data_IF_133140570260
#
_entry.id   IF_133140570260
#
_cell.length_a   1.000
_cell.length_b   1.000
_cell.length_c   1.000
_cell.angle_alpha   90.00
_cell.angle_beta   90.00
_cell.angle_gamma   90.00
#
_symmetry.space_group_name_H-M   'P 1'
#
loop_
_entity.id
_entity.type
_entity.pdbx_description
1 polymer ?
#
# COMPACT_ATOMS: atom_id res chain seq x y z
N UNK A 1 18.41 -24.40 -1.49
CA UNK A 1 17.59 -22.84 -1.76
C UNK A 1 17.05 -22.28 -2.91
N UNK A 2 16.41 -22.98 -3.72
CA UNK A 2 15.81 -22.37 -5.01
C UNK A 2 15.22 -21.23 -5.18
N UNK A 3 15.63 -20.60 -5.79
CA UNK A 3 15.20 -18.82 -6.29
C UNK A 3 13.93 -19.09 -6.88
N UNK A 4 13.03 -18.87 -6.44
CA UNK A 4 11.64 -18.49 -7.69
C UNK A 4 11.76 -18.10 -8.29
N UNK A 5 12.18 -17.92 -9.50
CA UNK A 5 12.85 -17.11 -11.01
C UNK A 5 11.07 -16.23 -11.15
N UNK A 6 9.98 -16.98 -10.85
CA UNK A 6 8.75 -16.52 -11.37
C UNK A 6 8.13 -15.47 -10.03
N UNK A 7 8.32 -15.80 -9.02
CA UNK A 7 8.38 -14.59 -8.28
C UNK A 7 8.95 -13.92 -7.82
N UNK A 8 10.27 -13.65 -8.45
CA UNK A 8 11.17 -12.66 -8.13
C UNK A 8 11.01 -12.09 -9.38
N UNK A 9 10.60 -12.10 -10.58
CA UNK A 9 10.17 -11.61 -11.72
C UNK A 9 8.37 -10.72 -11.52
N UNK A 10 7.76 -11.55 -11.09
CA UNK A 10 6.20 -10.44 -10.50
C UNK A 10 6.68 -9.37 -9.69
N UNK A 11 8.00 -9.69 -8.64
CA UNK A 11 7.76 -8.30 -7.60
C UNK A 11 8.51 -7.26 -7.92
N UNK A 12 9.78 -7.71 -9.23
CA UNK A 12 10.49 -6.62 -9.94
C UNK A 12 9.07 -5.80 -10.66
N UNK A 13 8.78 -6.26 -11.64
CA UNK A 13 7.23 -5.75 -11.78
C UNK A 13 6.61 -5.10 -11.30
N UNK A 14 6.24 -5.35 -10.30
CA UNK A 14 5.32 -4.86 -9.17
C UNK A 14 5.68 -3.14 -8.31
N UNK A 15 7.03 -3.65 -8.33
CA UNK A 15 7.93 -2.01 -7.99
C UNK A 15 7.93 -1.26 -9.06
N UNK A 16 8.63 -1.36 -10.24
CA UNK A 16 8.11 -0.70 -11.69
C UNK A 16 7.50 -0.27 -11.69
N UNK A 17 6.20 -0.59 -11.68
CA UNK A 17 5.06 -0.46 -12.02
C UNK A 17 4.59 0.80 -10.62
N UNK A 18 4.75 0.51 -9.08
CA UNK A 18 4.48 1.67 -8.50
C UNK A 18 5.74 2.82 -8.64
N UNK A 19 6.57 2.19 -9.08
CA UNK A 19 7.48 3.23 -9.48
C UNK A 19 7.36 4.52 -10.18
N UNK A 20 6.56 3.91 -11.82
CA UNK A 20 6.05 4.58 -12.69
C UNK A 20 4.95 5.41 -12.67
N UNK A 21 3.95 5.03 -11.97
CA UNK A 21 2.65 5.89 -11.16
C UNK A 21 2.94 6.95 -10.41
N UNK A 22 4.18 6.91 -9.28
CA UNK A 22 4.40 7.70 -8.78
C UNK A 22 5.15 8.60 -9.25
N UNK A 23 5.93 8.30 -10.20
CA UNK A 23 6.60 9.71 -11.39
C UNK A 23 5.38 10.22 -11.62
N UNK A 24 4.43 9.74 -12.61
CA UNK A 24 3.41 10.18 -13.51
C UNK A 24 2.56 11.27 -12.33
N UNK A 25 2.56 10.35 -11.00
CA UNK A 25 1.81 11.38 -10.07
C UNK A 25 2.56 12.81 -9.44
N UNK A 26 3.79 12.44 -9.45
CA UNK A 26 4.79 13.57 -9.15
C UNK A 26 5.02 14.53 -10.10
N UNK A 27 5.12 14.57 -10.93
CA UNK A 27 4.67 15.42 -12.73
C UNK A 27 4.04 15.97 -12.64
N UNK A 28 2.52 15.22 -12.95
CA UNK A 28 1.36 15.86 -12.62
C UNK A 28 1.12 17.14 -11.87
N UNK A 29 2.08 17.48 -10.64
CA UNK A 29 1.52 18.50 -9.77
C UNK A 29 2.52 19.78 -10.41
N UNK A 30 1.52 20.81 -10.44
CA UNK A 30 2.18 22.36 -11.12
C UNK A 30 2.59 22.92 -9.32
N UNK A 31 3.57 23.72 -9.78
CA UNK A 31 4.43 24.31 -8.74
C UNK A 31 3.74 25.16 -7.51
N UNK A 32 2.66 24.84 -7.25
CA UNK A 32 2.03 25.60 -5.22
C UNK A 32 3.45 25.07 -4.89
N UNK A 33 4.00 25.39 -4.13
CA UNK A 33 4.92 25.61 -3.01
C UNK A 33 4.32 25.36 -2.04
N UNK A 34 3.26 24.95 -1.62
CA UNK A 34 2.52 25.45 -0.26
C UNK A 34 2.66 23.68 0.40
N UNK A 35 2.98 23.97 1.55
CA UNK A 35 3.15 22.33 1.91
C UNK A 35 1.83 21.67 3.08
N UNK A 36 1.12 22.59 2.94
CA UNK A 36 -0.59 22.45 3.25
C UNK A 36 -1.05 21.61 1.82
N UNK A 37 -1.19 22.22 0.95
CA UNK A 37 -1.87 20.91 0.08
C UNK A 37 -1.03 20.00 -0.58
N UNK A 38 0.10 19.77 -0.23
CA UNK A 38 0.67 18.20 -0.34
C UNK A 38 0.58 17.82 0.98
N UNK A 39 0.04 18.26 2.00
CA UNK A 39 -0.05 17.01 3.30
C UNK A 39 -1.84 16.83 2.84
N UNK A 40 -2.62 17.99 2.82
CA UNK A 40 -3.93 17.70 2.92
C UNK A 40 -4.35 17.64 1.45
N UNK A 41 -3.53 16.89 0.18
CA UNK A 41 -3.77 16.74 -0.64
C UNK A 41 -4.99 17.73 -1.50
N UNK A 42 -4.85 18.95 -1.09
CA UNK A 42 -5.27 19.99 -1.66
C UNK A 42 -7.12 19.64 -1.00
N UNK A 43 -7.41 19.19 0.32
CA UNK A 43 -8.75 19.01 0.57
C UNK A 43 -9.75 18.11 -0.55
N UNK A 44 -9.50 17.43 -1.70
CA UNK A 44 -10.48 17.33 -2.96
C UNK A 44 -9.71 15.55 -3.19
N UNK A 45 -9.94 14.44 -2.35
CA UNK A 45 -9.76 13.35 -2.46
C UNK A 45 -10.87 12.40 -2.01
N UNK A 46 -11.25 12.15 -3.85
CA UNK A 46 -12.51 11.87 -3.84
C UNK A 46 -12.51 10.49 -3.17
N UNK A 47 -13.79 10.31 -2.63
CA UNK A 47 -14.40 9.31 -1.13
C UNK A 47 -13.91 7.95 -1.73
N UNK A 48 -13.86 7.33 -2.97
CA UNK A 48 -13.50 6.16 -3.31
C UNK A 48 -11.67 6.41 -3.27
N UNK A 49 -11.13 6.78 -3.52
CA UNK A 49 -9.47 7.09 -3.32
C UNK A 49 -9.61 7.14 -1.78
N UNK A 50 -10.13 8.17 -0.66
CA UNK A 50 -10.14 7.89 0.52
C UNK A 50 -10.09 6.89 1.35
N UNK A 51 -10.61 5.73 0.40
CA UNK A 51 -11.14 4.74 1.49
C UNK A 51 -10.26 3.98 0.93
N UNK A 52 -9.89 3.58 -0.33
CA UNK A 52 -8.73 2.86 -1.03
C UNK A 52 -7.26 3.38 0.05
N UNK A 53 -7.39 4.41 0.16
CA UNK A 53 -5.55 5.27 0.94
C UNK A 53 -5.76 4.77 2.28
N UNK A 54 -7.31 5.07 3.15
CA UNK A 54 -7.34 4.45 4.24
C UNK A 54 -6.81 3.17 4.52
N UNK A 55 -7.66 2.28 3.62
CA UNK A 55 -7.46 0.55 3.93
C UNK A 55 -5.89 0.36 3.61
N UNK A 56 -5.80 1.14 2.57
CA UNK A 56 -3.71 0.42 2.35
C UNK A 56 -2.75 1.17 3.28
N UNK A 57 -2.88 1.79 4.20
CA UNK A 57 -2.00 2.49 5.46
C UNK A 57 -2.05 1.60 6.47
N UNK A 58 -4.00 0.50 6.62
CA UNK A 58 -3.55 -0.05 7.83
C UNK A 58 -3.43 -1.66 7.49
N UNK A 59 -3.50 -2.12 6.20
CA UNK A 59 -3.37 -3.62 5.58
C UNK A 59 -1.92 -3.33 5.08
N UNK A 60 -0.92 -3.63 6.39
CA UNK A 60 0.61 -3.76 5.88
C UNK A 60 1.13 -4.92 6.24
N UNK A 61 2.40 -5.07 5.97
CA UNK A 61 3.04 -6.94 6.09
C UNK A 61 2.72 -7.32 7.31
N UNK A 62 2.50 -6.65 8.44
CA UNK A 62 2.87 -7.47 9.77
C UNK A 62 1.08 -7.89 9.97
N UNK A 63 0.24 -6.86 9.50
CA UNK A 63 -0.97 -7.34 9.46
C UNK A 63 -1.56 -8.34 8.88
N UNK A 64 -0.69 -8.89 7.76
CA UNK A 64 -0.95 -10.44 6.64
C UNK A 64 -0.18 -11.07 7.30
N UNK A 65 1.18 -10.34 8.45
CA UNK A 65 1.69 -11.97 8.64
C UNK A 65 1.15 -12.45 10.09
N UNK A 66 0.39 -11.43 10.98
CA UNK A 66 0.33 -11.94 12.27
C UNK A 66 -1.04 -12.31 12.01
N UNK A 67 -2.04 -12.01 11.22
CA UNK A 67 -3.29 -12.67 11.10
C UNK A 67 -2.95 -13.82 10.69
N UNK A 68 -1.98 -14.23 9.98
CA UNK A 68 -1.68 -16.11 9.39
C UNK A 68 -1.17 -16.55 10.75
N UNK A 69 -0.42 -16.21 11.73
CA UNK A 69 0.11 -16.65 12.97
C UNK A 69 -0.85 -16.72 13.45
N UNK A 70 -1.80 -16.13 14.01
CA UNK A 70 -2.77 -16.44 14.56
C UNK A 70 -3.70 -17.76 14.58
N UNK A 71 -4.54 -17.12 13.13
CA UNK A 71 -4.91 -18.12 12.54
C UNK A 71 -4.22 -18.95 12.31
N UNK A 72 -3.58 -19.67 12.54
CA UNK A 72 -2.73 -20.85 12.10
C UNK A 72 -2.64 -21.90 13.63
N UNK A 73 -2.84 -21.22 14.26
CA UNK A 73 -2.11 -21.17 15.84
C UNK A 73 -3.39 -21.82 16.94
N UNK A 74 -4.14 -20.51 16.75
CA UNK A 74 -5.13 -20.30 17.82
C UNK A 74 -6.75 -20.30 16.90
N UNK A 75 -6.48 -20.19 15.94
CA UNK A 75 -7.59 -20.20 14.84
C UNK A 75 -8.48 -19.34 14.75
N UNK A 76 -9.33 -19.47 13.95
CA UNK A 76 -10.04 -18.15 13.25
C UNK A 76 -10.97 -16.82 13.96
N UNK A 77 -11.48 -18.24 15.54
CA UNK A 77 -12.68 -16.69 16.13
C UNK A 77 -11.20 -16.11 17.26
N UNK A 78 -9.61 -16.91 17.03
CA UNK A 78 -8.67 -15.96 17.90
C UNK A 78 -8.11 -14.98 16.84
N UNK A 79 -8.06 -14.76 16.10
CA UNK A 79 -7.67 -13.72 15.13
C UNK A 79 -8.21 -12.54 14.78
N UNK A 80 -7.93 -11.99 16.59
CA UNK A 80 -8.18 -10.48 16.46
C UNK A 80 -7.40 -10.08 15.74
N UNK A 81 -7.56 -9.65 14.36
CA UNK A 81 -6.61 -8.51 13.37
C UNK A 81 -6.19 -7.14 14.76
N UNK A 82 -5.12 -6.46 14.48
CA UNK A 82 -5.35 -5.09 15.23
C UNK A 82 -5.99 -4.38 13.93
#
# INVERSE_FOLDING_TARGET
MAIHIPGLIGIIIFYLLILVIGLIAGRKKNKTGDTDELLLAGRNLGFFVAVMTYTATLVGGAYINGTAEVMGRDGLIWCVAP
#
